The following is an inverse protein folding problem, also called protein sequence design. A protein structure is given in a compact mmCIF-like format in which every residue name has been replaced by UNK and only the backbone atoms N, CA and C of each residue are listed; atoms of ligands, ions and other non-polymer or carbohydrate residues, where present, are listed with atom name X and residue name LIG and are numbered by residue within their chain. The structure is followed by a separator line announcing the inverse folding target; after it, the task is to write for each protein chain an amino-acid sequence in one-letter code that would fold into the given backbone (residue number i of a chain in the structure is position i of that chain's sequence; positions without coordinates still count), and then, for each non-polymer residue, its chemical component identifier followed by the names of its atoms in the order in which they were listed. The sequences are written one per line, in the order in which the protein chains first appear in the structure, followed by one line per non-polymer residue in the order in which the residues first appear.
data_IF_584871956643
#
_entry.id   IF_584871956643
#
_cell.length_a   1.000
_cell.length_b   1.000
_cell.length_c   1.000
_cell.angle_alpha   90.00
_cell.angle_beta   90.00
_cell.angle_gamma   90.00
#
_symmetry.space_group_name_H-M   'P 1'
#
loop_
_entity.id
_entity.type
_entity.pdbx_description
1 polymer ?
#
# COMPACT_ATOMS: atom_id res chain seq x y z
N UNK A 1 13.61 -29.09 -2.88
CA UNK A 1 14.42 -27.54 -1.61
C UNK A 1 13.66 -26.83 -2.98
N UNK A 2 13.23 -25.98 -2.64
CA UNK A 2 12.78 -24.34 -2.91
C UNK A 2 13.23 -23.69 -2.33
N UNK A 3 14.23 -22.94 -2.80
CA UNK A 3 14.95 -21.81 -1.94
C UNK A 3 13.85 -20.99 -2.02
N UNK A 4 13.51 -20.56 -0.58
CA UNK A 4 13.04 -18.92 -0.13
C UNK A 4 13.83 -18.21 -0.48
N UNK A 5 13.73 -17.15 -0.76
CA UNK A 5 14.48 -15.77 -0.92
C UNK A 5 13.93 -15.05 0.12
N UNK A 6 14.93 -14.55 1.48
CA UNK A 6 14.57 -13.96 2.24
C UNK A 6 13.89 -12.44 2.56
N UNK A 7 14.16 -12.14 1.12
CA UNK A 7 14.43 -10.38 0.80
C UNK A 7 13.76 -10.30 -1.11
N UNK A 8 12.72 -9.73 -0.73
CA UNK A 8 12.07 -9.49 -2.10
C UNK A 8 11.21 -7.97 -2.31
N UNK A 9 12.05 -7.16 -2.62
CA UNK A 9 11.44 -5.31 -2.97
C UNK A 9 10.18 -5.50 -3.85
N UNK A 10 8.97 -5.46 -3.29
CA UNK A 10 7.71 -5.72 -3.79
C UNK A 10 6.79 -4.31 -4.29
N UNK A 11 6.97 -3.67 -4.81
CA UNK A 11 6.40 -2.07 -4.97
C UNK A 11 4.46 -2.63 -4.67
N UNK A 12 3.96 -2.34 -4.16
CA UNK A 12 2.26 -2.17 -3.88
C UNK A 12 1.63 -1.10 -4.33
N UNK A 13 0.96 -1.07 -5.25
CA UNK A 13 -0.24 0.38 -5.39
C UNK A 13 -1.37 -0.10 -5.80
N UNK A 14 -1.66 1.09 -5.06
CA UNK A 14 -3.44 0.92 -4.35
C UNK A 14 -4.20 1.80 -5.37
N UNK A 15 -5.48 1.63 -5.63
CA UNK A 15 -6.51 1.86 -6.11
C UNK A 15 -7.87 2.21 -5.86
N UNK A 16 -8.76 3.41 -5.58
CA UNK A 16 -9.82 3.57 -5.05
C UNK A 16 -11.17 3.38 -6.26
N UNK A 17 -11.58 2.77 -6.60
CA UNK A 17 -12.20 2.05 -7.29
C UNK A 17 -13.86 2.15 -7.54
N UNK A 18 -14.79 3.17 -7.89
CA UNK A 18 -16.20 3.31 -8.40
C UNK A 18 -16.66 1.36 -8.64
N UNK A 19 -17.78 1.15 -8.81
CA UNK A 19 -18.55 -0.04 -8.57
C UNK A 19 -18.40 -0.60 -10.22
N UNK A 20 -18.13 0.46 -11.45
CA UNK A 20 -18.20 -0.08 -12.59
C UNK A 20 -16.36 0.12 -12.84
N UNK A 21 -15.48 0.47 -11.87
CA UNK A 21 -14.41 0.24 -12.39
C UNK A 21 -13.74 -0.91 -11.86
N UNK A 22 -14.25 -1.36 -10.70
CA UNK A 22 -13.75 -2.71 -10.10
C UNK A 22 -14.63 -3.99 -10.69
N UNK A 23 -15.59 -3.44 -11.00
CA UNK A 23 -16.51 -4.86 -12.29
C UNK A 23 -15.19 -4.63 -13.74
N UNK A 24 -14.96 -3.99 -14.04
CA UNK A 24 -13.93 -3.57 -15.43
C UNK A 24 -12.59 -4.39 -14.95
N UNK A 25 -12.36 -3.95 -13.48
CA UNK A 25 -10.86 -4.82 -13.72
C UNK A 25 -11.26 -6.08 -13.21
N UNK A 26 -11.96 -6.79 -12.57
CA UNK A 26 -12.10 -8.36 -12.31
C UNK A 26 -12.30 -8.61 -13.61
N UNK A 27 -13.23 -8.48 -14.88
CA UNK A 27 -13.28 -8.78 -15.75
C UNK A 27 -11.44 -9.04 -16.93
N UNK A 28 -10.80 -7.91 -16.51
CA UNK A 28 -9.18 -7.72 -16.93
C UNK A 28 -8.52 -8.75 -16.46
N UNK A 29 -9.05 -9.44 -15.07
CA UNK A 29 -8.18 -10.33 -14.63
C UNK A 29 -8.37 -11.60 -14.92
N UNK A 30 -9.56 -12.26 -16.11
CA UNK A 30 -9.95 -13.61 -16.57
C UNK A 30 -9.25 -13.77 -18.10
N UNK A 31 -8.31 -15.21 -17.44
CA UNK A 31 -7.32 -15.08 -18.89
C UNK A 31 -6.41 -15.34 -17.94
N UNK A 32 -5.77 -14.54 -16.97
CA UNK A 32 -4.43 -13.89 -16.59
C UNK A 32 -4.36 -14.39 -15.40
N UNK A 33 -5.00 -14.33 -14.55
CA UNK A 33 -5.50 -14.50 -13.05
C UNK A 33 -6.65 -15.37 -12.46
N UNK A 34 -6.04 -15.60 -11.08
CA UNK A 34 -7.29 -16.83 -10.87
C UNK A 34 -7.13 -16.17 -8.91
N UNK A 35 -8.57 -16.34 -8.14
CA UNK A 35 -7.96 -16.37 -6.93
C UNK A 35 -7.87 -17.33 -6.69
N UNK A 36 -6.94 -17.48 -5.52
CA UNK A 36 -5.41 -17.43 -4.67
C UNK A 36 -6.42 -18.71 -3.84
N UNK A 37 -5.53 -19.74 -3.25
CA UNK A 37 -5.84 -20.22 -2.44
C UNK A 37 -6.79 -19.80 -0.84
N UNK A 38 -6.69 -18.56 -0.80
CA UNK A 38 -7.21 -18.18 0.49
C UNK A 38 -8.89 -17.20 0.20
N UNK A 39 -8.90 -17.38 -1.56
CA UNK A 39 -10.25 -17.15 -2.37
C UNK A 39 -10.98 -15.81 -1.80
N UNK A 40 -12.09 -16.11 -1.26
CA UNK A 40 -12.82 -14.59 -1.04
C UNK A 40 -12.78 -14.97 0.55
N UNK A 41 -12.10 -13.76 1.61
CA UNK A 41 -11.97 -13.97 2.75
C UNK A 41 -12.37 -12.55 4.02
N UNK A 42 -13.09 -13.21 4.66
CA UNK A 42 -13.39 -11.72 5.93
C UNK A 42 -11.62 -11.44 6.44
N UNK A 43 -11.66 -10.43 6.26
CA UNK A 43 -10.49 -9.96 7.02
C UNK A 43 -10.51 -8.88 8.37
N UNK A 44 -10.33 -9.35 9.32
CA UNK A 44 -10.64 -8.40 10.81
C UNK A 44 -9.57 -7.69 11.17
N UNK A 45 -9.00 -6.33 11.34
CA UNK A 45 -7.97 -6.08 11.99
C UNK A 45 -8.11 -4.78 13.18
N UNK A 46 -7.95 -5.07 14.34
CA UNK A 46 -7.96 -4.49 15.55
C UNK A 46 -6.68 -3.53 15.20
N UNK A 47 -6.79 -2.69 14.99
CA UNK A 47 -5.84 -1.14 15.83
C UNK A 47 -6.04 -0.79 16.74
N UNK A 48 -4.62 -0.85 17.38
CA UNK A 48 -3.95 -0.38 18.50
C UNK A 48 -3.31 1.29 18.52
N UNK A 49 -3.85 1.96 19.16
CA UNK A 49 -3.34 3.30 19.58
C UNK A 49 -3.31 3.46 20.40
N UNK A 50 -2.53 4.96 21.23
CA UNK A 50 -3.25 5.94 22.13
C UNK A 50 -4.64 6.43 22.57
N UNK A 51 -4.73 6.47 23.47
CA UNK A 51 -6.16 6.89 23.97
C UNK A 51 -6.65 8.37 23.03
N UNK A 52 -5.48 8.88 22.83
CA UNK A 52 -5.67 10.49 21.78
C UNK A 52 -5.35 9.99 20.47
N UNK A 53 -4.88 8.64 19.95
CA UNK A 53 -5.24 8.38 18.93
C UNK A 53 -3.84 9.13 18.32
N UNK A 54 -2.96 9.46 18.77
CA UNK A 54 -1.23 10.18 18.35
C UNK A 54 -0.98 9.15 16.82
N UNK A 55 -0.63 8.03 16.90
CA UNK A 55 0.10 7.44 16.06
C UNK A 55 -0.79 7.69 14.89
N UNK A 56 -1.98 7.61 14.76
CA UNK A 56 -2.84 7.79 13.38
C UNK A 56 -2.65 8.98 13.07
N UNK A 57 -3.01 10.25 13.94
CA UNK A 57 -3.06 11.19 13.74
C UNK A 57 -1.61 11.84 12.89
N UNK A 58 -0.19 11.45 13.83
CA UNK A 58 0.92 11.06 13.12
C UNK A 58 0.85 10.44 11.98
N UNK A 59 0.44 9.61 11.78
CA UNK A 59 0.55 8.61 10.70
C UNK A 59 -0.07 9.58 9.70
N UNK A 60 -1.17 10.04 9.20
CA UNK A 60 -2.04 11.24 8.36
C UNK A 60 -0.84 12.50 8.24
N UNK A 61 -0.35 13.41 9.12
CA UNK A 61 0.59 14.15 7.98
C UNK A 61 2.50 13.57 7.57
N UNK A 62 2.36 12.55 7.47
CA UNK A 62 3.24 11.54 6.46
C UNK A 62 5.08 11.73 6.69
N UNK A 63 5.04 11.96 8.11
CA UNK A 63 6.11 12.32 8.52
C UNK A 63 7.71 11.10 8.12
N UNK A 64 8.56 11.52 8.45
CA UNK A 64 10.01 10.28 7.73
C UNK A 64 9.62 9.26 8.17
N UNK A 65 8.89 8.79 9.60
CA UNK A 65 9.05 8.00 10.73
C UNK A 65 7.82 7.63 10.76
N UNK A 66 6.86 6.66 10.86
CA UNK A 66 6.14 6.07 11.20
C UNK A 66 5.44 5.04 11.42
N UNK A 67 5.16 4.50 12.70
CA UNK A 67 4.46 3.09 12.94
C UNK A 67 2.95 2.91 12.65
N UNK A 68 2.23 1.59 12.84
CA UNK A 68 1.07 1.43 13.54
C UNK A 68 0.90 -0.53 14.19
N UNK A 69 0.56 -0.57 15.21
CA UNK A 69 0.04 -1.95 15.35
C UNK A 69 -1.29 -2.15 15.49
N UNK A 70 -1.31 -3.69 15.20
CA UNK A 70 -2.55 -4.14 14.61
C UNK A 70 -2.57 -5.83 14.82
N UNK A 71 -3.97 -6.17 15.57
CA UNK A 71 -4.24 -7.21 15.80
C UNK A 71 -5.07 -7.92 14.41
N UNK A 72 -4.38 -9.15 13.45
CA UNK A 72 -5.26 -9.02 12.52
C UNK A 72 -6.04 -10.79 12.56
N UNK A 73 -7.09 -10.93 12.16
CA UNK A 73 -7.57 -12.32 12.04
C UNK A 73 -8.54 -12.67 10.13
N UNK A 74 -7.92 -13.57 9.82
CA UNK A 74 -8.86 -14.29 8.80
C UNK A 74 -9.83 -15.22 9.22
N UNK A 75 -11.14 -15.06 8.52
CA UNK A 75 -12.57 -16.29 8.30
C UNK A 75 -12.76 -15.69 9.98
N UNK A 76 -13.15 -16.67 10.58
CA UNK A 76 -13.89 -17.33 11.50
C UNK A 76 -13.13 -16.32 12.90
N UNK A 77 -13.37 -15.98 13.71
CA UNK A 77 -12.59 -16.07 15.03
C UNK A 77 -13.34 -17.01 15.91
N UNK A 78 -12.29 -17.77 16.43
CA UNK A 78 -12.34 -18.65 17.76
C UNK A 78 -11.19 -18.48 18.76
N UNK A 79 -11.28 -19.25 19.90
CA UNK A 79 -10.30 -18.58 20.85
C UNK A 79 -8.75 -19.20 20.57
N UNK A 80 -8.73 -20.40 20.14
CA UNK A 80 -7.82 -20.97 19.73
C UNK A 80 -7.24 -20.81 18.03
N UNK A 81 -8.65 -20.00 17.32
CA UNK A 81 -8.02 -19.24 16.26
C UNK A 81 -6.25 -18.76 15.80
N UNK A 82 -5.93 -19.16 14.64
CA UNK A 82 -4.67 -18.35 14.33
C UNK A 82 -4.57 -16.82 13.98
N UNK A 83 -4.11 -15.66 14.50
CA UNK A 83 -4.40 -14.52 14.70
C UNK A 83 -3.13 -13.96 14.51
N UNK A 84 -2.71 -12.82 13.98
CA UNK A 84 -1.39 -12.35 13.76
C UNK A 84 -1.52 -10.70 14.36
N UNK A 85 -0.24 -10.92 15.48
CA UNK A 85 0.15 -9.35 15.71
C UNK A 85 0.81 -8.87 14.84
N UNK A 86 1.02 -7.86 14.15
CA UNK A 86 1.89 -7.56 13.37
C UNK A 86 2.13 -5.63 13.43
N UNK A 87 3.22 -5.47 13.23
CA UNK A 87 3.60 -4.05 12.97
C UNK A 87 4.08 -4.08 11.71
N UNK A 88 3.86 -2.45 11.49
CA UNK A 88 3.78 -2.14 9.96
C UNK A 88 4.41 -0.30 10.35
N UNK A 89 6.04 -0.35 10.04
CA UNK A 89 6.79 0.30 10.27
C UNK A 89 6.99 1.22 8.71
N UNK A 90 7.21 2.89 8.71
CA UNK A 90 7.29 3.10 7.48
C UNK A 90 8.62 4.37 7.73
N UNK A 91 9.93 4.28 7.08
CA UNK A 91 10.94 5.09 7.43
C UNK A 91 11.26 5.37 5.94
N UNK A 92 11.71 6.94 5.34
CA UNK A 92 11.97 7.33 4.19
C UNK A 92 11.10 7.00 3.01
N UNK A 93 9.48 6.70 2.91
CA UNK A 93 8.92 5.69 2.00
C UNK A 93 8.86 4.40 1.52
N UNK A 94 9.81 3.76 2.70
CA UNK A 94 10.08 2.25 2.40
C UNK A 94 9.00 1.79 3.61
N UNK A 95 8.36 0.66 3.44
CA UNK A 95 7.41 0.25 4.52
C UNK A 95 8.05 -1.17 4.69
N UNK A 96 8.16 -1.35 6.26
CA UNK A 96 8.68 -2.72 6.99
C UNK A 96 7.24 -3.17 7.61
N UNK A 97 7.23 -4.84 7.16
CA UNK A 97 6.13 -5.49 7.93
C UNK A 97 6.33 -6.38 8.51
N UNK A 98 6.64 -6.58 10.14
CA UNK A 98 6.67 -8.04 10.21
C UNK A 98 5.61 -8.26 11.35
N UNK A 99 5.40 -9.38 11.56
CA UNK A 99 4.15 -10.33 12.14
C UNK A 99 4.44 -11.14 13.04
N UNK A 100 3.81 -11.30 14.10
CA UNK A 100 3.91 -13.17 15.22
C UNK A 100 2.62 -13.88 14.67
N UNK A 101 2.23 -15.05 14.78
CA UNK A 101 1.58 -15.49 14.48
C UNK A 101 0.83 -16.15 15.90
N UNK A 102 0.09 -16.28 16.26
CA UNK A 102 -0.54 -16.95 17.64
C UNK A 102 -2.09 -17.23 18.05
N UNK A 103 -2.67 -17.66 18.64
CA UNK A 103 -3.78 -18.21 19.32
C UNK A 103 -4.48 -16.95 19.51
N UNK A 104 -6.07 -16.58 19.23
CA UNK A 104 -6.57 -15.26 20.13
C UNK A 104 -6.55 -15.31 21.24
N UNK A 105 -6.52 -16.36 22.06
CA UNK A 105 -5.94 -16.41 23.45
C UNK A 105 -4.80 -15.58 23.71
N UNK A 106 -3.61 -16.05 23.23
CA UNK A 106 -2.42 -15.79 23.07
C UNK A 106 -2.35 -14.19 23.21
N UNK A 107 -2.76 -14.24 22.05
CA UNK A 107 -2.77 -12.28 21.56
C UNK A 107 -3.29 -11.52 22.42
N UNK A 108 -4.67 -12.27 23.04
CA UNK A 108 -4.99 -11.06 24.25
C UNK A 108 -4.15 -10.74 25.61
N UNK A 109 -3.69 -12.24 25.87
CA UNK A 109 -2.87 -12.12 26.67
C UNK A 109 -1.55 -10.99 27.10
N UNK A 110 -1.18 -11.28 26.10
CA UNK A 110 0.47 -10.92 25.30
C UNK A 110 -0.18 -9.40 25.18
N UNK A 111 -0.79 -8.81 24.17
CA UNK A 111 -1.30 -7.46 24.32
C UNK A 111 -1.89 -6.93 25.50
N UNK A 112 -2.46 -7.44 26.06
CA UNK A 112 -2.68 -7.17 27.80
C UNK A 112 -1.45 -7.02 28.66
N UNK A 113 -0.16 -7.72 28.71
CA UNK A 113 0.98 -7.37 29.18
C UNK A 113 1.99 -8.49 29.61
N UNK A 114 1.27 -9.67 29.09
CA UNK A 114 2.14 -11.08 29.62
C UNK A 114 3.43 -11.00 28.34
N UNK A 115 4.35 -11.14 28.87
CA UNK A 115 5.30 -11.83 27.70
C UNK A 115 4.70 -12.71 26.91
N UNK A 116 4.58 -12.54 25.39
CA UNK A 116 4.87 -13.16 24.36
C UNK A 116 4.92 -14.91 24.23
N UNK A 117 6.19 -14.90 24.75
CA UNK A 117 6.63 -16.41 25.12
C UNK A 117 5.73 -17.55 25.91
N UNK A 118 5.36 -16.82 26.72
CA UNK A 118 4.34 -16.92 27.94
C UNK A 118 2.37 -17.08 27.50
N UNK A 119 2.77 -16.03 27.18
CA UNK A 119 1.43 -16.08 26.11
C UNK A 119 0.90 -17.36 25.48
N UNK A 120 1.92 -17.67 24.53
CA UNK A 120 1.87 -19.03 23.89
C UNK A 120 1.65 -20.26 23.81
N UNK A 121 2.97 -20.43 25.46
CA UNK A 121 3.03 -21.54 26.14
C UNK A 121 1.70 -21.84 26.79
N UNK A 122 0.98 -20.57 27.39
CA UNK A 122 0.07 -20.60 28.23
C UNK A 122 -1.25 -21.21 27.26
N UNK A 123 -1.37 -20.53 25.63
CA UNK A 123 -2.26 -20.97 25.31
C UNK A 123 -1.88 -20.96 23.30
N UNK A 124 -1.03 -22.67 23.70
CA UNK A 124 -0.80 -22.48 22.30
C UNK A 124 -1.99 -23.23 21.54
N UNK A 125 -1.38 -22.84 19.68
CA UNK A 125 -2.63 -22.93 18.82
C UNK A 125 -2.44 -24.68 18.92
N UNK A 126 -4.12 -24.92 18.14
CA UNK A 126 -4.27 -26.71 18.20
C UNK A 126 -3.23 -27.11 16.79
N UNK A 127 -2.80 -26.27 15.57
CA UNK A 127 -1.72 -27.03 14.91
C UNK A 127 -0.37 -26.82 15.47
N UNK A 128 -0.01 -27.63 15.34
CA UNK A 128 1.83 -27.79 16.09
C UNK A 128 2.57 -26.99 15.09
N UNK A 129 2.58 -27.05 14.23
CA UNK A 129 3.43 -26.86 12.80
C UNK A 129 3.28 -25.36 13.43
N UNK A 130 1.89 -24.33 13.06
CA UNK A 130 2.12 -23.43 13.45
C UNK A 130 1.88 -22.58 14.98
N UNK A 131 2.14 -23.38 16.10
CA UNK A 131 2.47 -23.46 17.29
C UNK A 131 4.04 -23.61 17.72
N UNK A 132 4.76 -24.37 16.68
CA UNK A 132 5.74 -24.20 16.81
C UNK A 132 6.71 -23.10 16.05
N UNK A 133 5.92 -22.45 14.91
CA UNK A 133 6.23 -21.12 14.76
C UNK A 133 6.17 -20.19 15.24
N UNK A 134 5.05 -20.10 15.97
CA UNK A 134 5.12 -19.26 17.17
C UNK A 134 6.04 -18.86 18.19
N UNK A 135 6.74 -20.41 18.33
CA UNK A 135 8.09 -20.31 19.12
C UNK A 135 8.80 -19.90 18.63
N UNK A 136 9.17 -19.88 17.84
CA UNK A 136 10.20 -20.00 16.76
C UNK A 136 11.35 -18.66 17.50
N UNK A 137 12.88 -18.73 17.25
CA UNK A 137 13.35 -17.51 17.60
C UNK A 137 12.80 -16.40 16.76
N UNK A 138 12.97 -16.49 15.66
CA UNK A 138 12.70 -15.21 14.92
C UNK A 138 11.11 -14.83 14.96
N UNK A 139 10.26 -15.61 15.77
CA UNK A 139 8.71 -15.01 16.37
C UNK A 139 9.03 -14.11 17.77
N UNK A 140 10.11 -14.56 18.35
CA UNK A 140 10.75 -14.17 19.17
C UNK A 140 11.36 -12.65 19.18
N UNK A 141 12.24 -12.81 18.25
CA UNK A 141 12.42 -11.38 17.90
C UNK A 141 11.61 -10.52 17.45
N UNK A 142 10.63 -10.94 16.78
CA UNK A 142 10.01 -10.17 16.19
C UNK A 142 8.29 -9.67 17.28
N UNK A 143 8.14 -10.18 18.44
CA UNK A 143 7.26 -10.13 19.79
C UNK A 143 8.49 -8.85 20.59
N UNK A 144 10.11 -9.19 20.58
CA UNK A 144 10.76 -8.12 21.19
C UNK A 144 10.46 -6.84 20.32
N UNK A 145 10.58 -6.50 18.60
CA UNK A 145 10.48 -5.20 18.31
C UNK A 145 8.52 -5.03 18.47
N UNK A 146 8.10 -6.04 18.72
CA UNK A 146 6.74 -5.16 19.17
C UNK A 146 6.49 -4.90 20.22
N UNK A 147 7.16 -5.40 21.40
CA UNK A 147 7.24 -5.04 22.70
C UNK A 147 8.28 -3.34 23.41
N UNK A 148 8.58 -3.66 22.18
CA UNK A 148 9.81 -2.12 21.89
C UNK A 148 8.88 -0.77 21.38
N UNK A 149 7.23 -1.32 20.44
CA UNK A 149 7.00 -0.49 20.18
C UNK A 149 5.81 0.06 20.72
N UNK A 150 5.58 -0.81 22.00
CA UNK A 150 4.30 -0.69 23.03
C UNK A 150 5.32 0.09 24.28
N UNK A 151 6.22 -0.12 24.76
CA UNK A 151 6.60 0.56 25.57
C UNK A 151 7.46 2.19 24.76
N UNK A 152 7.41 2.05 23.94
CA UNK A 152 7.45 3.69 23.25
C UNK A 152 6.20 4.03 23.09
N UNK A 153 5.24 3.59 23.29
CA UNK A 153 3.60 4.47 23.15
C UNK A 153 2.88 4.25 24.24
N UNK A 154 3.17 3.43 24.69
CA UNK A 154 2.63 2.83 26.07
C UNK A 154 1.70 4.34 26.88
N UNK A 155 0.32 4.38 27.19
CA UNK A 155 -0.54 3.20 27.10
C UNK A 155 -1.16 3.11 25.50
N UNK A 156 -1.22 1.73 25.25
CA UNK A 156 -2.34 1.37 23.70
C UNK A 156 -3.36 0.59 24.26
N UNK A 157 -4.35 1.32 23.43
CA UNK A 157 -5.75 0.30 23.48
C UNK A 157 -6.21 0.14 22.11
N UNK A 158 -7.23 -0.72 21.89
CA UNK A 158 -8.01 -1.08 20.98
C UNK A 158 -8.69 0.29 20.37
N UNK A 159 -8.15 1.23 19.57
CA UNK A 159 -9.21 2.28 18.72
C UNK A 159 -9.75 1.90 18.10
N UNK A 160 -9.70 1.23 16.67
CA UNK A 160 -10.62 0.62 15.88
C UNK A 160 -10.22 -0.33 15.17
N UNK A 161 -11.71 -0.91 15.13
CA UNK A 161 -11.95 -2.36 14.16
C UNK A 161 -12.10 -2.25 13.03
N UNK A 162 -11.40 -2.44 11.62
CA UNK A 162 -11.53 -2.44 10.87
C UNK A 162 -11.84 -4.10 10.16
N UNK A 163 -13.10 -4.25 9.66
CA UNK A 163 -13.76 -5.04 8.08
C UNK A 163 -13.86 -4.80 7.17
N UNK A 164 -13.15 -5.88 6.55
CA UNK A 164 -13.61 -5.76 4.96
C UNK A 164 -13.25 -7.27 4.05
N UNK A 165 -14.33 -7.30 2.94
CA UNK A 165 -13.89 -8.55 2.57
C UNK A 165 -13.30 -8.77 1.13
N UNK A 166 -12.11 -9.43 1.42
CA UNK A 166 -11.38 -9.42 0.46
C UNK A 166 -10.87 -10.77 -0.56
N UNK A 167 -10.79 -10.73 -1.84
CA UNK A 167 -10.53 -11.46 -2.88
C UNK A 167 -9.47 -11.17 -3.15
N UNK A 168 -8.19 -12.26 -2.72
CA UNK A 168 -6.83 -12.41 -3.59
C UNK A 168 -6.88 -12.56 -4.77
N UNK A 169 -6.02 -12.14 -5.70
CA UNK A 169 -5.75 -13.02 -6.83
C UNK A 169 -4.23 -13.52 -7.44
N UNK A 170 -3.77 -14.72 -7.76
CA UNK A 170 -2.54 -14.65 -7.99
C UNK A 170 -2.44 -15.02 -9.94
N UNK A 171 -1.51 -15.56 -10.60
CA UNK A 171 -1.08 -15.68 -11.97
C UNK A 171 -2.24 -17.20 -11.71
N UNK A 172 -2.77 -17.36 -13.19
CA UNK A 172 -3.72 -18.57 -13.26
C UNK A 172 -2.60 -19.49 -13.53
N UNK A 173 -2.70 -20.90 -13.16
CA UNK A 173 -1.99 -21.84 -13.53
C UNK A 173 -1.66 -22.23 -15.20
N UNK A 174 -2.56 -21.29 -16.14
CA UNK A 174 -2.25 -21.78 -17.45
C UNK A 174 -2.30 -20.14 -17.94
N UNK A 175 -1.52 -19.05 -16.82
CA UNK A 175 -1.85 -17.35 -17.50
C UNK A 175 -0.54 -17.49 -18.72
N UNK A 176 -0.83 -16.64 -19.14
CA UNK A 176 0.39 -16.48 -20.46
C UNK A 176 1.70 -15.66 -20.21
N UNK A 177 2.55 -16.28 -20.96
CA UNK A 177 3.63 -16.57 -19.88
C UNK A 177 4.85 -14.75 -20.00
N UNK A 178 3.57 -14.08 -19.99
CA UNK A 178 4.31 -12.87 -19.77
C UNK A 178 3.62 -12.20 -18.09
N UNK A 179 3.05 -13.13 -17.92
CA UNK A 179 2.06 -12.76 -16.59
C UNK A 179 3.38 -13.12 -15.36
N UNK A 180 3.94 -12.37 -15.02
CA UNK A 180 5.09 -12.33 -14.02
C UNK A 180 4.36 -13.22 -12.66
N UNK A 181 4.80 -14.32 -12.28
CA UNK A 181 4.60 -14.92 -11.50
C UNK A 181 4.36 -14.80 -9.79
N UNK A 182 5.12 -13.77 -9.71
CA UNK A 182 5.11 -12.83 -8.47
C UNK A 182 3.68 -11.37 -8.59
N UNK A 183 3.20 -11.67 -9.09
CA UNK A 183 2.20 -10.22 -9.42
C UNK A 183 1.26 -11.18 -8.15
N UNK A 184 0.41 -9.78 -7.26
CA UNK A 184 -0.36 -10.30 -6.83
C UNK A 184 -1.44 -9.23 -6.94
N UNK A 185 -2.57 -9.51 -7.05
CA UNK A 185 -3.71 -8.78 -6.81
C UNK A 185 -5.24 -8.90 -5.92
N UNK A 186 -5.18 -7.63 -5.17
CA UNK A 186 -6.23 -7.82 -4.30
C UNK A 186 -7.30 -6.58 -3.91
N UNK A 187 -8.80 -6.84 -4.44
CA UNK A 187 -9.78 -5.77 -4.22
C UNK A 187 -10.23 -6.48 -2.52
N UNK A 188 -10.40 -4.91 -1.82
CA UNK A 188 -10.87 -4.87 -0.62
C UNK A 188 -12.33 -4.47 -0.87
N UNK A 189 -13.22 -5.11 -0.52
CA UNK A 189 -14.83 -4.91 -0.94
C UNK A 189 -15.34 -4.78 0.54
N UNK A 190 -16.49 -3.53 0.88
CA UNK A 190 -17.68 -3.58 1.70
C UNK A 190 -16.73 -3.32 3.42
N UNK A 191 -15.65 -2.52 3.14
CA UNK A 191 -15.11 -2.07 4.19
C UNK A 191 -15.42 -1.54 4.74
N UNK A 192 -15.72 -1.47 6.33
CA UNK A 192 -16.30 -0.78 7.18
C UNK A 192 -15.18 -1.09 8.83
N UNK A 193 -15.77 0.19 9.61
CA UNK A 193 -15.08 0.08 10.89
C UNK A 193 -16.01 0.48 12.15
N UNK A 194 -15.51 -0.08 12.82
CA UNK A 194 -16.14 0.54 14.79
C UNK A 194 -15.23 1.15 14.84
N UNK A 195 -15.56 2.49 15.51
CA UNK A 195 -14.86 3.53 16.64
C UNK A 195 -15.36 2.49 17.89
N UNK A 196 -14.13 2.03 18.84
CA UNK A 196 -13.76 1.33 19.72
C UNK A 196 -13.81 2.61 21.05
N UNK A 197 -13.18 3.38 20.89
CA UNK A 197 -13.38 4.50 21.96
C UNK A 197 -14.75 5.25 22.02
N UNK A 198 -15.25 5.38 20.94
CA UNK A 198 -17.31 5.43 21.40
C UNK A 198 -18.02 4.39 21.73
N UNK A 199 -18.76 4.35 22.76
CA UNK A 199 -19.28 4.18 23.53
C UNK A 199 -20.29 3.54 22.74
N UNK A 200 -20.93 2.73 22.37
CA UNK A 200 -22.07 2.03 21.92
C UNK A 200 -22.15 2.20 20.37
N UNK A 201 -20.95 2.34 19.90
CA UNK A 201 -20.40 2.16 18.34
C UNK A 201 -21.44 0.87 18.11
N UNK A 202 -21.62 1.35 16.58
CA UNK A 202 -21.75 -0.25 15.28
C UNK A 202 -21.16 0.06 14.69
N UNK A 203 -20.93 -1.05 13.37
CA UNK A 203 -20.18 -1.30 12.73
C UNK A 203 -20.70 -0.08 11.04
N UNK A 204 -19.73 0.49 10.82
CA UNK A 204 -20.07 1.22 9.82
C UNK A 204 -19.55 1.57 8.67
N UNK A 205 -20.27 1.65 7.36
CA UNK A 205 -19.15 1.39 6.44
C UNK A 205 -18.58 2.68 5.78
N UNK A 206 -17.17 2.30 5.57
CA UNK A 206 -15.89 3.47 5.31
C UNK A 206 -15.79 3.63 3.45
N UNK A 207 -16.78 2.68 2.90
CA UNK A 207 -16.94 2.85 1.18
C UNK A 207 -18.66 2.87 0.56
N UNK A 208 -18.84 3.23 -0.21
CA UNK A 208 -20.41 2.94 -1.13
C UNK A 208 -20.19 1.71 -1.17
N UNK A 209 -21.75 1.29 -1.28
CA UNK A 209 -21.92 -0.28 -2.13
C UNK A 209 -21.28 0.24 -3.10
N UNK A 210 -20.24 -1.55 -3.86
CA UNK A 210 -19.88 -1.60 -4.78
C UNK A 210 -18.48 -0.75 -5.07
N UNK A 211 -18.15 -0.27 -4.26
CA UNK A 211 -17.08 0.53 -4.03
C UNK A 211 -15.87 -0.37 -3.41
N UNK A 212 -14.42 -0.29 -4.26
CA UNK A 212 -13.30 -1.49 -3.71
C UNK A 212 -12.18 -0.33 -3.57
N UNK A 213 -11.24 -1.15 -2.89
CA UNK A 213 -10.04 -0.92 -3.09
C UNK A 213 -9.00 -1.93 -3.43
N UNK A 214 -8.45 -1.68 -4.38
CA UNK A 214 -7.62 -2.87 -5.23
C UNK A 214 -6.59 -2.61 -4.83
N UNK A 215 -5.49 -3.49 -4.76
CA UNK A 215 -3.77 -3.31 -3.91
C UNK A 215 -3.31 -3.80 -5.23
N UNK A 216 -2.74 -4.03 -6.07
CA UNK A 216 -1.31 -4.65 -6.84
C UNK A 216 -0.13 -4.20 -6.53
N UNK A 217 0.62 -5.55 -6.45
CA UNK A 217 1.81 -6.15 -5.72
C UNK A 217 2.50 -6.78 -7.22
N UNK A 218 3.93 -6.33 -7.59
CA UNK A 218 4.65 -6.69 -8.34
C UNK A 218 6.13 -6.44 -7.50
N UNK A 219 7.28 -7.06 -7.96
CA UNK A 219 8.69 -6.98 -8.40
C UNK A 219 8.98 -6.08 -9.20
N UNK A 220 8.48 -6.33 -10.42
CA UNK A 220 8.48 -5.62 -11.43
C UNK A 220 7.89 -4.79 -11.87
N UNK A 221 8.16 -3.91 -12.93
CA UNK A 221 6.87 -3.71 -13.98
C UNK A 221 5.69 -4.18 -14.21
N UNK A 222 4.28 -3.45 -14.14
CA UNK A 222 3.44 -4.02 -14.56
C UNK A 222 3.53 -5.05 -15.90
N UNK A 223 2.98 -6.11 -16.25
CA UNK A 223 2.35 -6.51 -17.55
C UNK A 223 1.34 -5.44 -18.39
N UNK A 224 1.63 -5.18 -20.06
CA UNK A 224 0.97 -4.50 -20.59
C UNK A 224 -0.39 -4.82 -20.30
N UNK A 225 -0.97 -5.68 -20.48
CA UNK A 225 -2.37 -6.30 -20.30
C UNK A 225 -2.87 -5.27 -19.18
N UNK A 226 -2.10 -5.36 -17.70
CA UNK A 226 -2.74 -5.28 -16.61
C UNK A 226 -2.75 -3.81 -17.28
N UNK A 227 -1.45 -2.69 -17.70
CA UNK A 227 -1.32 -1.12 -17.97
C UNK A 227 -2.93 -0.61 -18.55
N UNK A 228 -2.99 -1.14 -19.87
CA UNK A 228 -4.47 -0.76 -20.39
C UNK A 228 -5.51 -1.15 -19.48
N UNK A 229 -5.87 -2.30 -19.10
CA UNK A 229 -6.55 -2.52 -18.29
C UNK A 229 -7.06 -1.00 -17.35
N UNK A 230 -6.22 -0.77 -16.84
CA UNK A 230 -5.92 0.16 -15.47
C UNK A 230 -6.28 2.12 -16.44
N UNK A 231 -5.46 2.31 -18.35
CA UNK A 231 -5.98 2.99 -18.78
C UNK A 231 -7.45 2.85 -18.95
N UNK A 232 -8.26 1.61 -19.36
CA UNK A 232 -9.51 1.54 -20.26
C UNK A 232 -10.77 1.83 -18.99
N UNK A 233 -10.24 1.19 -17.63
CA UNK A 233 -10.87 1.71 -16.49
C UNK A 233 -10.87 3.35 -15.86
N UNK A 234 -9.68 4.11 -16.49
CA UNK A 234 -9.30 5.36 -15.54
C UNK A 234 -9.11 5.32 -14.09
N UNK A 235 -8.58 3.65 -13.98
CA UNK A 235 -7.52 3.69 -12.41
C UNK A 235 -6.32 4.80 -11.95
N UNK A 236 -6.61 5.47 -11.54
CA UNK A 236 -5.26 5.99 -11.19
C UNK A 236 -4.79 5.57 -9.70
N UNK A 237 -3.68 5.83 -9.73
CA UNK A 237 -3.25 5.17 -8.23
C UNK A 237 -3.43 6.41 -7.45
N UNK A 238 -3.96 5.63 -5.98
CA UNK A 238 -4.16 6.53 -4.73
C UNK A 238 -3.51 6.18 -3.61
N UNK A 239 -3.47 6.96 -2.53
CA UNK A 239 -3.04 6.65 -1.24
C UNK A 239 -4.40 6.53 -0.44
N UNK A 240 -4.56 5.13 -0.02
CA UNK A 240 -5.59 4.77 0.77
C UNK A 240 -4.56 4.41 2.00
N UNK A 241 -5.48 4.67 3.67
CA UNK A 241 -5.34 3.76 4.28
C UNK A 241 -6.81 3.51 5.42
N UNK A 242 -6.78 2.29 5.61
CA UNK A 242 -8.15 1.87 5.83
C UNK A 242 -8.49 2.65 7.33
N UNK A 243 -7.20 2.63 7.96
CA UNK A 243 -6.85 3.30 9.78
C UNK A 243 -7.40 4.75 9.58
N UNK A 244 -6.82 5.50 8.26
CA UNK A 244 -6.66 6.94 8.54
C UNK A 244 -8.03 7.26 7.67
N UNK A 245 -8.38 6.87 6.80
CA UNK A 245 -9.64 6.66 6.27
C UNK A 245 -11.16 6.76 7.46
N UNK A 246 -10.50 5.36 8.42
CA UNK A 246 -11.61 5.39 9.23
C UNK A 246 -11.82 6.59 10.71
N UNK A 247 -10.49 7.15 10.51
CA UNK A 247 -9.91 7.92 11.59
C UNK A 247 -11.19 9.01 11.14
N UNK A 248 -10.60 9.61 10.14
CA UNK A 248 -11.11 10.99 9.30
C UNK A 248 -12.67 10.86 9.29
N UNK A 249 -13.37 9.67 9.23
CA UNK A 249 -15.06 9.66 9.10
C UNK A 249 -15.53 9.69 10.61
N UNK A 250 -14.70 9.56 11.57
CA UNK A 250 -14.60 10.10 13.09
C UNK A 250 -15.10 11.32 13.59
N UNK A 251 -14.07 12.40 13.07
CA UNK A 251 -14.07 13.54 12.93
C UNK A 251 -15.22 14.39 12.56
N UNK A 252 -15.90 14.88 13.49
CA UNK A 252 -16.90 16.24 13.61
C UNK A 252 -16.44 17.01 12.39
N UNK A 253 -15.04 17.40 12.06
CA UNK A 253 -14.44 18.86 11.35
C UNK A 253 -14.14 18.01 9.78
N UNK A 254 -14.56 16.84 9.82
CA UNK A 254 -14.49 16.54 7.69
C UNK A 254 -14.98 16.06 7.31
N UNK A 255 -16.42 16.73 6.88
CA UNK A 255 -17.26 15.80 5.89
C UNK A 255 -16.40 15.76 4.94
N UNK A 256 -17.25 15.13 3.29
CA UNK A 256 -16.38 13.77 3.30
C UNK A 256 -15.13 13.84 2.40
N UNK A 257 -14.13 12.93 2.60
CA UNK A 257 -12.80 12.63 1.84
C UNK A 257 -13.14 13.01 0.37
N UNK A 258 -13.96 12.97 -0.40
CA UNK A 258 -14.35 13.29 -1.37
C UNK A 258 -14.28 14.49 -2.40
N UNK A 259 -14.29 15.55 -1.31
CA UNK A 259 -13.46 16.93 -1.78
C UNK A 259 -12.25 17.56 -1.61
N UNK A 260 -11.38 17.02 -0.50
CA UNK A 260 -10.28 17.21 -0.10
C UNK A 260 -9.58 16.66 -1.18
N UNK A 261 -9.80 15.02 -1.51
CA UNK A 261 -9.17 14.69 -2.89
C UNK A 261 -9.10 15.49 -3.96
N UNK A 262 -10.76 16.05 -4.38
CA UNK A 262 -10.79 16.89 -5.55
C UNK A 262 -10.25 18.12 -6.04
N UNK A 263 -10.04 18.70 -4.37
CA UNK A 263 -9.67 20.30 -4.96
C UNK A 263 -7.72 19.81 -5.19
N UNK A 264 -7.13 18.77 -4.18
CA UNK A 264 -5.23 18.34 -4.58
C UNK A 264 -5.15 17.49 -6.16
N UNK A 265 -6.55 17.00 -6.65
CA UNK A 265 -6.46 16.71 -7.85
C UNK A 265 -6.29 17.84 -8.78
N UNK A 266 -7.00 19.12 -8.91
CA UNK A 266 -6.90 19.66 -9.71
C UNK A 266 -6.04 20.55 -9.58
N UNK A 267 -5.41 20.52 -8.28
CA UNK A 267 -4.07 21.28 -8.31
C UNK A 267 -2.86 20.89 -9.23
N UNK A 268 -3.14 19.49 -8.91
CA UNK A 268 -2.13 18.43 -9.46
C UNK A 268 -2.16 18.60 -11.14
N UNK A 269 -3.31 18.43 -11.59
CA UNK A 269 -3.62 18.55 -13.13
C UNK A 269 -3.36 20.45 -13.93
N UNK A 270 -3.87 21.31 -12.81
CA UNK A 270 -3.57 22.69 -12.96
C UNK A 270 -1.63 23.13 -12.97
N UNK A 271 -1.14 21.90 -12.06
CA UNK A 271 0.14 21.93 -12.31
C UNK A 271 1.20 21.43 -13.27
N UNK A 272 0.16 20.50 -13.99
CA UNK A 272 1.04 19.56 -15.31
C UNK A 272 0.65 20.45 -16.00
N UNK A 273 -0.88 21.17 -16.63
CA UNK A 273 -0.94 21.83 -17.51
C UNK A 273 0.00 23.03 -17.50
N UNK A 274 0.64 24.29 -16.70
CA UNK A 274 1.52 24.68 -16.58
C UNK A 274 2.82 24.21 -17.02
N UNK A 275 3.58 23.42 -16.49
CA UNK A 275 4.35 22.68 -16.80
C UNK A 275 4.35 22.22 -18.66
N UNK A 276 3.35 21.46 -19.17
CA UNK A 276 3.39 21.50 -20.42
C UNK A 276 3.26 22.74 -21.21
N UNK A 277 2.51 23.46 -21.28
CA UNK A 277 2.79 25.01 -21.82
C UNK A 277 3.96 25.98 -21.62
N UNK A 278 4.44 25.30 -20.60
CA UNK A 278 6.24 25.98 -20.45
C UNK A 278 7.31 25.17 -21.03
N UNK A 279 6.67 23.95 -21.28
CA UNK A 279 7.44 22.91 -22.39
C UNK A 279 7.44 23.55 -24.02
N UNK A 280 6.20 23.83 -24.17
CA UNK A 280 5.63 24.21 -25.74
C UNK A 280 6.27 25.55 -25.81
N UNK A 281 6.51 26.89 -25.02
CA UNK A 281 7.05 27.90 -25.33
C UNK A 281 8.81 27.82 -25.22
N UNK A 282 9.23 27.15 -24.68
CA UNK A 282 10.90 26.49 -24.36
C UNK A 282 10.80 25.73 -25.74
N UNK A 283 10.04 24.97 -26.35
CA UNK A 283 10.02 24.29 -27.66
C UNK A 283 10.11 25.38 -28.96
N UNK A 284 9.52 26.31 -28.62
CA UNK A 284 8.89 27.11 -29.38
C UNK A 284 9.79 28.52 -29.88
N UNK A 285 10.28 28.68 -28.45
CA UNK A 285 11.63 29.44 -28.53
C UNK A 285 12.72 29.06 -28.97
N UNK A 286 13.19 27.58 -29.30
CA UNK A 286 14.11 26.64 -29.72
C UNK A 286 13.89 26.90 -31.32
N UNK A 287 13.11 27.16 -31.71
CA UNK A 287 12.58 27.18 -33.28
C UNK A 287 12.59 28.21 -33.61
N UNK A 288 12.90 29.02 -33.52
CA UNK A 288 12.80 30.79 -33.71
C UNK A 288 14.10 31.39 -33.61
N UNK A 289 15.09 29.91 -33.77
CA UNK A 289 16.74 30.78 -34.02
C UNK A 289 16.91 30.06 -34.99
N UNK A 290 17.02 30.95 -36.47
CA UNK A 290 17.62 30.31 -37.86
C UNK A 290 19.38 30.73 -37.46
N UNK A 291 19.96 29.38 -37.81
CA UNK A 291 21.37 28.97 -37.65
C UNK A 291 22.10 30.96 -37.96
N UNK A 292 22.91 31.35 -37.42
CA UNK A 292 23.54 32.32 -38.51
C UNK A 292 24.67 31.54 -38.84
N UNK A 293 24.52 31.66 -40.86
CA UNK A 293 25.54 31.19 -41.30
C UNK A 293 27.34 31.67 -40.90
N UNK A 294 28.26 31.05 -40.73
CA UNK A 294 29.57 31.11 -40.72
C UNK A 294 30.21 31.55 -41.94
N UNK A 295 30.46 32.79 -42.23
CA UNK A 295 30.54 32.84 -43.84
C UNK A 295 32.73 32.75 -43.18
N UNK A 296 33.11 32.23 -44.29
CA UNK A 296 35.03 31.51 -44.12
C UNK A 296 35.13 32.62 -44.54
N UNK A 297 36.78 32.96 -44.35
CA UNK A 297 37.18 34.34 -45.10
C UNK A 297 37.92 34.09 -46.23
N UNK A 298 37.50 34.97 -46.99
CA UNK A 298 38.09 35.16 -48.51
C UNK A 298 39.59 35.55 -48.42
N UNK A 299 40.63 34.09 -48.93
CA UNK A 299 41.82 34.22 -49.25
C UNK A 299 42.05 34.92 -50.13
N UNK A 300 42.69 36.20 -50.29
CA UNK A 300 42.76 37.14 -51.69
C UNK A 300 44.81 36.75 -51.70
N UNK A 301 44.81 35.99 -53.25
CA UNK A 301 46.34 35.57 -53.89
C UNK A 301 46.67 37.16 -54.24
N UNK A 302 47.56 37.63 -53.45
CA UNK A 302 48.74 38.86 -54.31
C UNK A 302 49.34 38.29 -54.96
N UNK A 303 49.50 38.44 -56.68
CA UNK A 303 50.70 38.65 -57.38
C UNK A 303 51.35 39.99 -57.08
N UNK A 304 52.81 39.24 -56.29
CA UNK A 304 54.33 39.58 -56.78
C UNK A 304 55.02 38.95 -57.81
N UNK A 305 54.85 39.70 -59.19
CA UNK A 305 56.15 39.54 -60.35
C UNK A 305 57.36 40.21 -59.64
N UNK A 306 58.27 39.60 -59.96
CA UNK A 306 59.67 39.89 -59.47
C UNK A 306 60.68 38.72 -59.86
N UNK A 307 60.93 39.22 -61.14
CA UNK A 307 62.35 37.81 -61.73
C UNK A 307 63.50 38.46 -61.34
N UNK A 308 64.75 38.11 -61.17
CA UNK A 308 65.67 37.79 -61.71
C UNK A 308 66.57 36.95 -61.17
N UNK A 309 67.69 36.22 -62.53
CA UNK A 309 68.46 35.59 -62.86
C UNK A 309 69.23 34.12 -61.51
#
# INVERSE_FOLDING_TARGET
MTAFTDVFERKEVKYRLDARQAETMRRALEGHMEPDAYGRTTVRSLYLDTPERTLIERSLDKPLYKEKLRLRCYGALADDGLVFVEIKKKFEGIVYKRRVGCSYAAARAYLGGMPYEDACARFPLADPVAAAESCAPRSQQIAAEIDQLIARHAPLAPSMLIRCERVAYAPAPLSPADVPRDLRITFDERIAYRDLFAPGSSMTPLLRAGEAVMEVKASGPFPLWLVEALDASRAYPTSFSKYGAAYCACEPTQRPVAEVLEAKCRDVRAAQAAVGQQAERLAASLHGSRPRRFRAPIMTSAKKGGRCA
#
